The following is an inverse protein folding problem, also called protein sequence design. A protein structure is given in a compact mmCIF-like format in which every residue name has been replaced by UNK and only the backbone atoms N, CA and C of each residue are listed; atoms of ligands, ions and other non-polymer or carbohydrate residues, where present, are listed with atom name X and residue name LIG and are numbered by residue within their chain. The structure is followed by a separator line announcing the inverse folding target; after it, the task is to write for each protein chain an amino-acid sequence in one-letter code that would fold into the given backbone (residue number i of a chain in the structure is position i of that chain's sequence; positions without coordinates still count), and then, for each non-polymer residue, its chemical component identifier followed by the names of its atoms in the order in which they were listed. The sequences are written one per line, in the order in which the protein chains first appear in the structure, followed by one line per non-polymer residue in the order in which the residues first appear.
data_IF_650552224387
#
_entry.id   IF_650552224387
#
_cell.length_a   1.000
_cell.length_b   1.000
_cell.length_c   1.000
_cell.angle_alpha   90.00
_cell.angle_beta   90.00
_cell.angle_gamma   90.00
#
_symmetry.space_group_name_H-M   'P 1'
#
loop_
_entity.id
_entity.type
_entity.pdbx_description
1 polymer ?
#
# COMPACT_ATOMS: atom_id res chain seq x y z
N UNK A 1 15.87 7.79 3.11
CA UNK A 1 15.54 7.83 2.02
C UNK A 1 14.43 9.14 2.00
N UNK A 2 14.68 10.05 1.00
CA UNK A 2 14.06 11.26 0.88
C UNK A 2 12.31 10.96 0.81
N UNK A 3 11.45 11.58 1.47
CA UNK A 3 9.69 11.44 1.38
C UNK A 3 9.13 12.14 0.89
N UNK A 4 8.21 12.15 0.55
CA UNK A 4 7.13 13.31 -0.25
C UNK A 4 5.91 12.57 0.40
N UNK A 5 5.38 13.45 1.20
CA UNK A 5 3.47 12.85 1.52
C UNK A 5 2.61 13.64 0.52
N UNK A 6 1.59 12.43 -0.21
CA UNK A 6 0.35 12.82 -1.01
C UNK A 6 -0.41 12.86 0.02
N UNK A 7 -1.38 13.33 0.32
CA UNK A 7 -2.80 13.30 0.81
C UNK A 7 -3.90 12.90 0.13
N UNK A 8 -4.25 11.34 0.25
CA UNK A 8 -5.18 11.21 -0.22
C UNK A 8 -6.07 10.44 0.49
N UNK A 9 -6.34 11.01 1.75
CA UNK A 9 -7.32 9.92 2.57
C UNK A 9 -7.60 11.31 3.75
N UNK A 10 -8.54 11.17 3.91
CA UNK A 10 -9.29 11.99 5.11
C UNK A 10 -8.66 12.03 6.63
N UNK A 11 -9.16 12.96 7.47
CA UNK A 11 -8.66 12.50 8.61
C UNK A 11 -9.56 11.27 9.65
N UNK A 12 -10.60 10.67 8.95
CA UNK A 12 -11.42 9.55 9.28
C UNK A 12 -10.51 8.15 8.72
N UNK A 13 -9.54 8.52 7.78
CA UNK A 13 -8.71 7.67 6.95
C UNK A 13 -9.93 7.23 5.90
N UNK A 14 -11.13 7.63 5.20
CA UNK A 14 -11.60 7.15 4.19
C UNK A 14 -10.76 7.88 3.11
N UNK A 15 -10.64 6.89 1.81
CA UNK A 15 -10.47 7.86 0.17
C UNK A 15 -11.53 7.56 -0.85
N UNK A 16 -10.49 8.12 -2.07
CA UNK A 16 -11.57 7.49 -2.86
C UNK A 16 -10.38 7.14 -4.15
N UNK A 17 -10.43 5.68 -4.64
CA UNK A 17 -9.62 5.01 -5.94
C UNK A 17 -9.30 6.14 -6.73
N UNK A 18 -9.71 7.42 -7.44
CA UNK A 18 -9.76 8.54 -8.31
C UNK A 18 -8.33 9.03 -7.35
N UNK A 19 -8.97 10.01 -6.12
CA UNK A 19 -8.19 10.42 -5.52
C UNK A 19 -6.28 9.72 -5.75
N UNK A 20 -6.22 8.62 -5.33
CA UNK A 20 -5.21 7.42 -5.61
C UNK A 20 -4.55 7.51 -6.83
N UNK A 21 -5.47 7.45 -8.50
CA UNK A 21 -4.92 7.36 -9.40
C UNK A 21 -4.50 8.93 -10.22
N UNK A 22 -5.35 10.26 -9.18
CA UNK A 22 -4.49 11.78 -9.17
C UNK A 22 -3.27 11.93 -8.90
N UNK A 23 -3.11 10.80 -7.43
CA UNK A 23 -1.58 11.43 -6.71
C UNK A 23 -0.53 10.33 -7.82
N UNK A 24 -1.08 8.88 -8.00
CA UNK A 24 -0.22 8.46 -9.66
C UNK A 24 -0.26 9.43 -10.79
N UNK A 25 -0.86 10.12 -11.51
CA UNK A 25 -0.37 10.76 -12.52
C UNK A 25 0.29 11.47 -12.08
N UNK A 26 0.22 12.49 -11.04
CA UNK A 26 0.85 13.59 -10.21
C UNK A 26 2.38 13.31 -10.01
N UNK A 27 2.97 11.95 -9.80
CA UNK A 27 4.16 11.49 -9.31
C UNK A 27 4.87 10.89 -10.74
N UNK A 28 3.64 10.63 -11.78
CA UNK A 28 4.24 10.12 -13.41
C UNK A 28 4.76 11.43 -13.64
N UNK A 29 4.41 12.64 -13.75
CA UNK A 29 4.59 13.56 -14.03
C UNK A 29 5.72 14.64 -13.37
N UNK A 30 5.81 14.57 -11.83
CA UNK A 30 6.27 15.53 -11.75
C UNK A 30 7.18 14.90 -10.30
N UNK A 31 7.11 13.33 -10.60
CA UNK A 31 8.51 12.46 -9.37
C UNK A 31 9.70 12.64 -10.18
N UNK A 32 11.14 12.86 -9.63
CA UNK A 32 12.03 12.59 -9.86
C UNK A 32 12.32 10.81 -9.39
N UNK A 33 13.00 10.46 -10.89
CA UNK A 33 13.37 9.22 -10.87
C UNK A 33 14.85 8.35 -10.56
N UNK A 34 14.93 7.72 -9.89
CA UNK A 34 13.97 6.49 -9.66
C UNK A 34 13.28 6.72 -8.13
N UNK A 35 11.82 6.26 -8.43
CA UNK A 35 10.75 6.64 -7.65
C UNK A 35 9.83 5.47 -7.13
N UNK A 36 9.76 5.33 -6.08
CA UNK A 36 8.79 4.34 -5.31
C UNK A 36 7.79 4.94 -4.37
N UNK A 37 6.30 4.75 -5.64
CA UNK A 37 5.11 4.94 -4.75
C UNK A 37 4.59 3.95 -3.84
N UNK A 38 4.81 3.95 -2.50
CA UNK A 38 4.34 3.64 -1.61
C UNK A 38 2.51 3.84 -0.92
N UNK A 39 1.61 3.14 -1.04
CA UNK A 39 0.47 2.95 -0.80
C UNK A 39 -0.06 1.98 0.09
N UNK A 40 -0.29 2.53 1.49
CA UNK A 40 -0.47 1.78 2.56
C UNK A 40 -2.07 1.79 2.56
N UNK A 41 -3.17 1.57 1.46
CA UNK A 41 -4.35 1.42 1.56
C UNK A 41 -5.15 0.60 0.84
N UNK A 42 -6.68 0.26 0.94
CA UNK A 42 -7.17 -0.55 -0.17
C UNK A 42 -8.81 -0.43 0.26
N UNK A 43 -9.18 -0.76 -0.41
CA UNK A 43 -11.07 -1.26 -0.56
C UNK A 43 -11.22 -2.57 -1.28
N UNK A 44 -12.75 -2.98 -0.84
CA UNK A 44 -13.30 -4.04 -2.26
C UNK A 44 -13.07 -3.38 -3.17
N UNK A 45 -13.24 -4.77 -3.68
CA UNK A 45 -13.96 -4.28 -5.76
C UNK A 45 -12.76 -4.20 -6.36
N UNK A 46 -12.54 -4.58 -8.16
CA UNK A 46 -11.50 -4.12 -8.48
C UNK A 46 -12.02 -2.92 -9.22
N UNK A 47 -11.40 -2.35 -10.05
CA UNK A 47 -11.50 -1.46 -11.13
C UNK A 47 -10.38 -1.48 -12.43
N UNK A 48 -10.82 -1.39 -13.78
CA UNK A 48 -9.81 -1.77 -14.65
C UNK A 48 -9.47 -0.14 -14.80
N UNK A 49 -9.84 0.91 -14.07
CA UNK A 49 -9.11 2.54 -14.68
C UNK A 49 -7.62 2.23 -13.19
N UNK A 50 -7.82 1.81 -12.22
CA UNK A 50 -6.86 1.41 -11.14
C UNK A 50 -5.68 0.52 -11.73
N UNK A 51 -5.93 -0.49 -12.57
CA UNK A 51 -5.36 -1.20 -13.13
C UNK A 51 -4.67 -0.19 -14.30
N UNK A 52 -5.23 0.42 -14.75
CA UNK A 52 -4.44 1.47 -16.07
C UNK A 52 -3.73 2.10 -15.48
N UNK A 53 -3.57 3.12 -14.93
CA UNK A 53 -3.24 3.79 -13.68
C UNK A 53 -2.24 3.51 -13.48
N UNK A 54 -1.78 2.05 -12.31
CA UNK A 54 -0.70 1.91 -11.97
C UNK A 54 0.18 0.90 -13.44
N UNK A 55 -0.40 0.60 -14.02
CA UNK A 55 0.53 0.10 -15.35
C UNK A 55 1.26 1.09 -16.18
N UNK A 56 0.47 2.12 -16.56
CA UNK A 56 1.09 3.63 -16.66
C UNK A 56 1.88 4.08 -16.05
N UNK A 57 1.95 4.02 -14.38
CA UNK A 57 3.05 4.53 -13.67
C UNK A 57 4.33 3.83 -13.99
N UNK A 58 4.01 2.34 -13.47
CA UNK A 58 5.06 1.16 -13.70
C UNK A 58 5.92 1.56 -15.32
N UNK A 59 4.96 1.67 -16.33
CA UNK A 59 5.72 2.00 -17.54
C UNK A 59 6.48 3.10 -17.76
N UNK A 60 6.35 4.37 -16.97
CA UNK A 60 7.09 5.28 -16.68
C UNK A 60 8.25 5.55 -15.60
N UNK A 61 8.50 4.26 -14.85
CA UNK A 61 10.08 3.88 -14.40
C UNK A 61 9.23 4.06 -12.83
N UNK A 62 7.71 4.19 -12.07
CA UNK A 62 7.40 4.24 -11.09
C UNK A 62 7.19 2.97 -9.91
N UNK A 63 8.07 2.44 -9.35
CA UNK A 63 7.82 1.24 -8.66
C UNK A 63 6.61 1.31 -7.53
N UNK A 64 5.83 0.93 -8.23
CA UNK A 64 4.07 1.06 -6.74
C UNK A 64 3.98 -0.21 -6.26
N UNK A 65 4.13 -0.13 -4.87
CA UNK A 65 3.85 -0.78 -3.70
C UNK A 65 2.88 -0.75 -2.61
N UNK A 66 1.79 -1.68 -2.74
CA UNK A 66 0.69 -1.73 -2.10
C UNK A 66 0.13 -2.60 -1.52
N UNK A 67 -0.77 -2.13 -0.41
CA UNK A 67 -1.11 -3.44 0.66
C UNK A 67 -1.90 -4.62 0.50
N UNK A 68 -1.67 -5.77 0.72
CA UNK A 68 -2.66 -6.63 0.25
C UNK A 68 -4.26 -6.52 0.87
N UNK A 69 -4.60 -5.91 2.33
CA UNK A 69 -6.11 -5.99 2.65
C UNK A 69 -5.69 -6.57 4.28
N UNK A 70 -6.18 -6.20 5.09
CA UNK A 70 -6.51 -7.01 6.53
C UNK A 70 -8.00 -7.36 6.78
N UNK A 71 -8.89 -8.15 5.30
CA UNK A 71 -9.65 -8.71 5.75
C UNK A 71 -10.45 -10.28 6.04
N UNK A 72 -8.72 -10.80 5.84
CA UNK A 72 -8.45 -12.46 5.73
C UNK A 72 -9.16 -13.10 4.56
N UNK A 73 -9.06 -12.58 3.64
CA UNK A 73 -9.41 -12.71 2.47
C UNK A 73 -8.72 -12.37 1.20
N UNK A 74 -9.21 -13.43 -0.06
CA UNK A 74 -8.25 -12.97 -1.73
C UNK A 74 -7.98 -12.36 -1.89
N UNK A 75 -7.01 -11.75 -1.96
CA UNK A 75 -6.65 -10.06 -2.25
C UNK A 75 -6.54 -9.85 -3.60
N UNK A 76 -6.91 -11.13 -4.03
CA UNK A 76 -7.42 -10.47 -6.12
C UNK A 76 -8.71 -9.80 -6.09
N UNK A 77 -9.09 -9.82 -4.58
CA UNK A 77 -10.82 -9.18 -4.63
C UNK A 77 -10.37 -7.45 -4.40
N UNK A 78 -9.54 -6.79 -3.91
CA UNK A 78 -8.88 -6.21 -3.50
C UNK A 78 -8.20 -4.50 -4.31
N UNK A 79 -8.57 -3.52 -4.73
CA UNK A 79 -7.61 -2.66 -5.21
C UNK A 79 -7.10 -1.69 -4.04
N UNK A 80 -5.75 -1.39 -4.09
CA UNK A 80 -5.27 -1.57 -6.20
C UNK A 80 -4.56 -3.22 -5.88
N UNK A 81 -4.73 -3.97 -4.91
CA UNK A 81 -3.86 -5.15 -4.48
C UNK A 81 -3.50 -6.18 -5.54
N UNK A 82 -5.04 -6.22 -6.62
CA UNK A 82 -5.65 -7.08 -7.09
C UNK A 82 -4.34 -7.06 -8.98
N UNK A 83 -3.76 -5.95 -8.42
CA UNK A 83 -2.93 -5.01 -9.52
C UNK A 83 -1.71 -5.81 -10.69
N UNK A 84 -1.26 -6.84 -11.42
CA UNK A 84 0.22 -7.49 -11.38
C UNK A 84 0.71 -6.66 -11.47
N UNK A 85 0.98 -5.55 -11.83
CA UNK A 85 2.32 -4.49 -12.20
C UNK A 85 2.97 -3.54 -10.91
N UNK A 86 1.98 -3.77 -9.57
CA UNK A 86 2.13 -3.81 -8.60
C UNK A 86 2.74 -4.47 -7.71
N UNK A 87 3.67 -4.31 -6.70
CA UNK A 87 4.24 -5.10 -5.83
C UNK A 87 3.10 -4.82 -4.15
N UNK A 88 2.14 -6.19 -4.54
CA UNK A 88 1.57 -6.29 -3.26
C UNK A 88 2.31 -6.87 -2.02
N UNK A 89 1.75 -6.51 -0.76
CA UNK A 89 2.67 -6.93 0.43
C UNK A 89 1.67 -7.04 1.28
N UNK A 90 1.63 -8.64 1.73
CA UNK A 90 1.18 -9.42 2.76
C UNK A 90 2.07 -9.32 4.13
N UNK A 91 0.82 -9.52 5.17
CA UNK A 91 1.59 -9.44 6.23
C UNK A 91 1.90 -10.97 7.08
N UNK A 92 2.95 -10.80 7.76
CA UNK A 92 3.56 -11.64 8.79
C UNK A 92 3.27 -10.92 10.04
N UNK A 93 3.22 -11.63 11.24
CA UNK A 93 3.39 -11.78 12.39
C UNK A 93 4.94 -12.57 13.21
N UNK A 94 5.11 -12.36 14.28
CA UNK A 94 5.69 -13.21 14.85
C UNK A 94 6.79 -14.49 14.47
N UNK A 95 7.32 -15.32 14.42
CA UNK A 95 7.48 -16.49 13.79
C UNK A 95 6.81 -16.77 12.39
N UNK A 96 7.32 -16.02 11.46
CA UNK A 96 7.37 -16.10 10.36
C UNK A 96 5.97 -16.43 9.76
N UNK A 97 4.75 -16.31 10.09
CA UNK A 97 3.70 -17.10 9.93
C UNK A 97 2.86 -15.76 9.49
N UNK A 98 1.90 -15.67 8.46
CA UNK A 98 0.72 -14.63 8.47
C UNK A 98 -0.01 -14.55 9.16
N UNK A 99 0.02 -12.87 9.31
CA UNK A 99 -0.90 -12.37 10.33
C UNK A 99 -2.45 -13.11 10.01
N UNK A 100 -3.12 -13.29 10.65
CA UNK A 100 -4.55 -13.76 10.91
C UNK A 100 -5.46 -12.82 10.21
N UNK A 101 -5.07 -11.46 10.20
CA UNK A 101 -6.51 -10.63 9.41
C UNK A 101 -5.34 -10.12 8.14
N UNK A 102 -4.49 -10.22 7.70
CA UNK A 102 -3.87 -10.38 6.30
C UNK A 102 -4.60 -11.12 5.25
N UNK A 103 -4.98 -10.16 4.26
CA UNK A 103 -5.02 -10.98 2.84
C UNK A 103 -3.93 -11.97 2.01
N UNK A 104 -4.58 -12.90 1.70
CA UNK A 104 -3.88 -13.83 1.04
C UNK A 104 -3.87 -14.29 -0.06
N UNK A 105 -3.58 -15.14 -1.26
CA UNK A 105 -3.85 -15.78 -2.55
C UNK A 105 -2.73 -15.03 -3.34
N UNK A 106 -2.97 -15.55 -5.14
CA UNK A 106 -2.04 -15.23 -5.97
C UNK A 106 -1.73 -14.12 -6.08
N UNK A 107 -2.85 -13.04 -5.62
CA UNK A 107 -2.33 -11.36 -6.08
C UNK A 107 -1.23 -11.14 -5.08
N UNK A 108 -0.76 -11.95 -3.84
CA UNK A 108 0.39 -11.49 -3.28
C UNK A 108 1.58 -12.00 -3.79
N UNK A 109 2.56 -10.76 -3.44
CA UNK A 109 3.96 -11.14 -3.96
C UNK A 109 5.14 -11.37 -3.26
N UNK A 110 4.54 -10.72 -1.55
CA UNK A 110 5.76 -10.76 -0.69
C UNK A 110 4.87 -10.49 0.61
N UNK A 111 5.57 -11.11 1.71
CA UNK A 111 5.41 -11.20 2.85
C UNK A 111 6.42 -10.08 3.69
N UNK A 112 5.77 -9.05 4.82
CA UNK A 112 6.58 -8.29 5.23
C UNK A 112 5.79 -8.18 6.95
N UNK A 113 7.01 -7.81 7.72
CA UNK A 113 6.52 -7.49 9.17
C UNK A 113 5.67 -6.69 9.33
N UNK A 114 4.18 -7.35 9.68
CA UNK A 114 2.50 -6.65 9.73
C UNK A 114 2.02 -6.33 11.02
N UNK A 115 2.78 -7.12 11.81
CA UNK A 115 1.92 -7.13 13.48
C UNK A 115 2.94 -6.71 14.89
N UNK A 116 2.51 -5.92 15.14
CA UNK A 116 2.97 -5.06 16.51
C UNK A 116 4.41 -4.34 16.26
N UNK A 117 4.46 -3.95 14.81
CA UNK A 117 5.34 -2.93 14.44
C UNK A 117 5.33 -1.59 15.12
N UNK A 118 6.90 -1.38 15.62
CA UNK A 118 6.76 0.25 15.89
C UNK A 118 6.85 0.93 15.25
N UNK A 119 6.47 2.65 14.94
CA UNK A 119 6.38 3.54 13.96
C UNK A 119 6.78 4.40 14.59
N UNK A 120 6.78 5.62 14.12
CA UNK A 120 6.77 7.09 14.56
C UNK A 120 5.27 7.00 15.18
N UNK A 121 4.92 7.64 15.90
CA UNK A 121 3.71 8.47 16.75
C UNK A 121 3.31 9.12 16.12
N UNK A 122 1.72 10.09 16.43
CA UNK A 122 1.56 10.92 15.93
C UNK A 122 0.78 11.88 17.03
N UNK A 123 1.63 13.28 17.25
CA UNK A 123 2.02 13.69 18.57
C UNK A 123 3.04 14.68 19.37
N UNK A 124 4.13 14.44 18.92
CA UNK A 124 5.35 14.90 19.05
C UNK A 124 6.51 14.11 18.34
N UNK A 125 7.45 15.21 18.08
CA UNK A 125 8.95 14.38 16.84
C UNK A 125 9.44 13.66 17.68
N UNK A 126 9.33 12.74 18.65
CA UNK A 126 9.86 11.98 19.28
C UNK A 126 8.95 10.81 19.92
N UNK A 127 7.94 10.58 19.46
CA UNK A 127 6.79 9.92 20.00
C UNK A 127 6.92 8.29 18.90
N UNK A 128 6.83 7.36 19.37
CA UNK A 128 6.43 6.08 18.91
C UNK A 128 4.71 5.95 18.87
N UNK A 129 4.99 4.31 18.20
CA UNK A 129 3.59 4.02 18.35
C UNK A 129 3.46 2.94 17.63
N UNK A 130 2.84 1.68 18.06
CA UNK A 130 3.24 0.44 17.82
C UNK A 130 1.50 0.38 17.24
N UNK A 131 1.49 -0.24 15.77
CA UNK A 131 0.23 -0.66 14.84
C UNK A 131 0.64 -2.19 14.37
N UNK A 132 -0.62 -2.68 13.93
CA UNK A 132 -0.57 -3.58 13.43
C UNK A 132 -1.87 -3.38 11.73
N UNK A 133 -1.14 -4.62 10.98
CA UNK A 133 -1.74 -4.40 9.30
C UNK A 133 -0.70 -4.25 7.82
N UNK A 134 -1.51 -4.52 7.29
CA UNK A 134 -0.62 -4.54 5.82
C UNK A 134 0.00 -3.44 5.40
N UNK A 135 -1.08 -2.23 5.91
CA UNK A 135 -0.44 -0.74 6.07
C UNK A 135 1.04 -0.67 6.91
N UNK A 136 1.15 -1.81 7.89
CA UNK A 136 2.51 -1.56 8.10
C UNK A 136 3.92 -2.48 7.40
N UNK A 137 2.98 -3.77 6.85
CA UNK A 137 3.59 -4.42 5.63
C UNK A 137 4.29 -3.86 4.44
N UNK A 138 3.21 -3.03 3.94
CA UNK A 138 4.07 -2.55 2.73
C UNK A 138 5.40 -1.44 2.78
N UNK A 139 5.53 -0.71 3.47
CA UNK A 139 6.32 0.58 3.67
C UNK A 139 8.00 -0.38 4.04
N UNK A 140 7.74 -1.46 4.51
CA UNK A 140 8.91 -2.38 5.10
C UNK A 140 10.21 -2.01 3.80
#
# INVERSE_FOLDING_TARGET
ATLHSVKILQDDGTGSMSWFLEALDWVIVNGSRPTVFSASLGGPRTSDYVQLGIDAAVQQGVTVVVAAGNENQDSCGFAPAYVPSAITVAAIQEGDRRAPYSNFGSCVDIFAPGSYVVSAGVGGDTLSATSSGTSMACPH
#
